data_IF_677046159166
#
_entry.id   IF_677046159166
#
_cell.length_a   1.000
_cell.length_b   1.000
_cell.length_c   1.000
_cell.angle_alpha   90.00
_cell.angle_beta   90.00
_cell.angle_gamma   90.00
#
_symmetry.space_group_name_H-M   'P 1'
#
loop_
_entity.id
_entity.type
_entity.pdbx_description
1 polymer ?
#
# COMPACT_ATOMS: atom_id res chain seq x y z
N UNK A 1 0.10 -4.89 20.74
CA UNK A 1 0.00 -4.76 19.50
C UNK A 1 0.82 -4.35 18.10
N UNK A 2 1.27 -5.59 17.91
CA UNK A 2 2.22 -5.06 16.73
C UNK A 2 1.50 -4.84 15.42
N UNK A 3 0.85 -3.74 15.06
CA UNK A 3 0.11 -3.43 13.92
C UNK A 3 0.66 -3.74 12.67
N UNK A 4 -0.19 -4.19 11.68
CA UNK A 4 0.07 -4.32 10.53
C UNK A 4 1.23 -3.63 9.97
N UNK A 5 0.70 -2.26 9.77
CA UNK A 5 2.21 -1.35 9.74
C UNK A 5 3.69 -1.75 9.31
N UNK A 6 3.68 -2.44 10.92
CA UNK A 6 4.93 -2.83 10.81
C UNK A 6 5.56 -4.00 9.61
N UNK A 7 4.57 -4.82 9.22
CA UNK A 7 4.59 -5.82 8.48
C UNK A 7 4.83 -4.78 7.25
N UNK A 8 3.87 -3.78 6.80
CA UNK A 8 4.07 -3.06 5.46
C UNK A 8 5.72 -2.86 5.56
N UNK A 9 6.55 -2.00 6.53
CA UNK A 9 7.47 -1.47 6.75
C UNK A 9 8.66 -2.36 5.91
N UNK A 10 8.40 -3.64 6.94
CA UNK A 10 9.52 -3.98 6.78
C UNK A 10 9.47 -4.91 5.20
N UNK A 11 8.15 -5.43 4.71
CA UNK A 11 7.96 -5.75 2.95
C UNK A 11 8.45 -4.32 1.97
N UNK A 12 7.83 -3.23 2.22
CA UNK A 12 8.94 -1.89 1.60
C UNK A 12 10.12 -2.15 1.69
N UNK A 13 10.70 -2.22 2.81
CA UNK A 13 12.27 -2.03 2.85
C UNK A 13 13.17 -3.39 2.50
N UNK A 14 12.58 -4.09 2.25
CA UNK A 14 12.88 -5.55 1.47
C UNK A 14 12.99 -4.99 -0.35
N UNK A 15 12.24 -3.93 -0.76
CA UNK A 15 12.10 -4.01 -2.14
C UNK A 15 10.56 -4.56 -2.87
N UNK A 16 9.64 -4.63 -1.60
CA UNK A 16 8.40 -5.18 -1.98
C UNK A 16 7.96 -3.87 -3.11
N UNK A 17 7.57 -4.28 -4.23
CA UNK A 17 6.82 -3.05 -5.42
C UNK A 17 5.40 -2.96 -4.79
N UNK A 18 5.27 -1.01 -4.09
CA UNK A 18 4.57 -0.47 -3.19
C UNK A 18 3.31 -0.75 -4.56
N UNK A 19 3.64 -0.80 -6.10
CA UNK A 19 2.80 -0.65 -7.14
C UNK A 19 1.84 -1.33 -7.86
N UNK A 20 2.91 -2.95 -6.94
CA UNK A 20 2.24 -4.10 -7.76
C UNK A 20 0.75 -4.40 -7.37
N UNK A 21 0.13 -5.03 -8.06
CA UNK A 21 -1.14 -5.48 -8.55
C UNK A 21 -1.84 -6.73 -8.64
N UNK A 22 -2.81 -6.74 -7.80
CA UNK A 22 -3.49 -8.33 -8.15
C UNK A 22 -4.17 -8.35 -8.95
N UNK A 23 -4.55 -9.81 -9.04
CA UNK A 23 -5.72 -10.29 -10.11
C UNK A 23 -7.00 -9.72 -10.33
N UNK A 24 -7.17 -8.73 -9.37
CA UNK A 24 -8.40 -7.61 -9.56
C UNK A 24 -8.08 -6.26 -9.95
N UNK A 25 -6.50 -6.23 -10.16
CA UNK A 25 -6.45 -4.83 -11.00
C UNK A 25 -5.68 -3.79 -9.38
N UNK A 26 -6.03 -3.98 -8.37
CA UNK A 26 -6.02 -3.73 -7.25
C UNK A 26 -4.18 -3.51 -6.78
N UNK A 27 -3.96 -2.46 -6.09
CA UNK A 27 -3.16 -2.14 -5.30
C UNK A 27 -2.84 -2.01 -4.10
N UNK A 28 -2.26 -2.30 -3.07
CA UNK A 28 -2.25 -2.15 -1.79
C UNK A 28 -2.68 -0.79 -1.43
N UNK A 29 -2.68 0.33 -1.92
CA UNK A 29 -3.11 1.41 -1.63
C UNK A 29 -4.55 1.70 -1.56
N UNK A 30 -5.20 0.71 -2.73
CA UNK A 30 -7.00 0.69 -2.34
C UNK A 30 -7.50 -0.09 -1.80
N UNK A 31 -6.71 -1.38 -1.29
CA UNK A 31 -7.02 -1.82 -0.40
C UNK A 31 -7.27 -0.98 1.46
N UNK A 32 -6.09 -0.37 1.49
CA UNK A 32 -5.92 0.76 2.56
C UNK A 32 -7.37 1.63 2.49
N UNK A 33 -7.49 1.69 1.54
CA UNK A 33 -8.81 3.17 1.28
C UNK A 33 -10.16 2.43 1.16
N UNK A 34 -10.32 1.04 0.87
CA UNK A 34 -11.46 0.64 1.34
C UNK A 34 -11.57 0.38 2.71
N UNK A 35 -10.77 -0.04 3.61
CA UNK A 35 -10.68 -0.08 4.65
C UNK A 35 -10.53 1.20 5.48
N UNK A 36 -10.60 2.21 4.88
CA UNK A 36 -10.77 3.08 5.77
C UNK A 36 -9.20 3.45 6.83
N UNK A 37 -8.09 2.81 6.26
CA UNK A 37 -7.12 2.61 7.01
C UNK A 37 -5.86 3.71 6.57
N UNK A 38 -5.86 5.08 7.52
CA UNK A 38 -5.34 6.13 6.76
C UNK A 38 -3.67 5.71 7.14
N UNK A 39 -3.69 4.91 8.22
CA UNK A 39 -1.82 4.92 8.85
C UNK A 39 -1.63 4.30 7.41
N UNK A 40 -2.21 3.06 7.14
CA UNK A 40 -1.54 1.99 5.99
C UNK A 40 -1.24 2.89 4.69
N UNK A 41 -2.49 4.03 4.49
CA UNK A 41 -2.51 4.81 3.21
C UNK A 41 -1.36 6.01 3.13
N UNK A 42 -1.11 6.04 4.43
CA UNK A 42 -0.14 7.92 4.77
C UNK A 42 1.70 6.70 4.21
N UNK A 43 1.58 5.04 5.02
CA UNK A 43 2.68 4.53 4.78
C UNK A 43 3.07 4.32 3.62
N UNK A 44 1.89 3.84 2.42
CA UNK A 44 1.95 3.27 1.37
C UNK A 44 2.51 4.89 0.45
N UNK A 45 1.96 5.68 0.56
CA UNK A 45 2.21 6.89 -0.32
C UNK A 45 3.37 7.43 0.26
N UNK A 46 3.83 7.57 1.55
CA UNK A 46 5.23 7.63 1.91
C UNK A 46 6.16 6.85 1.08
N UNK A 47 6.24 5.68 0.76
CA UNK A 47 7.35 4.95 -0.14
C UNK A 47 6.48 5.07 -1.93
N UNK A 48 5.89 5.67 -2.23
CA UNK A 48 5.64 5.72 -3.69
C UNK A 48 4.69 4.90 -4.09
N UNK A 49 3.62 4.90 -3.32
CA UNK A 49 2.37 4.71 -4.14
C UNK A 49 1.66 5.59 -4.97
N UNK A 50 1.16 5.00 -6.23
CA UNK A 50 0.00 5.98 -6.63
C UNK A 50 -0.94 5.53 -6.59
N UNK A 51 -2.27 6.29 -6.43
CA UNK A 51 -3.97 5.95 -7.02
C UNK A 51 -3.95 5.40 -8.39
N UNK A 52 -4.43 3.74 -8.26
CA UNK A 52 -4.81 3.18 -9.69
C UNK A 52 -5.47 4.27 -10.44
N UNK A 53 -6.52 5.21 -10.06
CA UNK A 53 -7.12 6.13 -11.13
C UNK A 53 -6.07 7.29 -11.89
N UNK A 54 -4.28 6.94 -11.29
CA UNK A 54 -3.66 7.39 -11.75
C UNK A 54 -2.66 7.15 -12.70
N UNK A 55 -3.08 5.55 -12.56
CA UNK A 55 -1.77 4.28 -13.71
C UNK A 55 -2.83 4.19 -15.06
N UNK A 56 -2.34 4.72 -16.04
CA UNK A 56 -2.53 5.54 -17.54
C UNK A 56 -2.91 3.91 -18.43
#
# INVERSE_FOLDING_TARGET
MKSITHIVEILLSHGADVNSKDSYRKTALDYAKENGNEKIEDLLISHGAIPNSMDN
#
